data_IF_992782746423
#
_entry.id   IF_992782746423
#
_cell.length_a   1.000
_cell.length_b   1.000
_cell.length_c   1.000
_cell.angle_alpha   90.00
_cell.angle_beta   90.00
_cell.angle_gamma   90.00
#
_symmetry.space_group_name_H-M   'P 1'
#
loop_
_entity.id
_entity.type
_entity.pdbx_description
1 polymer ?
#
# COMPACT_ATOMS: atom_id res chain seq x y z
N UNK A 1 -9.98 -19.50 -8.35
CA UNK A 1 -9.85 -18.22 -8.61
C UNK A 1 -11.24 -17.32 -8.00
N UNK A 2 -12.15 -17.75 -8.26
CA UNK A 2 -13.38 -17.58 -8.03
C UNK A 2 -13.07 -17.39 -6.16
N UNK A 3 -13.19 -17.71 -5.65
CA UNK A 3 -13.53 -17.70 -3.89
C UNK A 3 -12.82 -16.09 -3.50
N UNK A 4 -11.50 -15.74 -4.86
CA UNK A 4 -10.60 -15.02 -4.17
C UNK A 4 -11.30 -13.85 -4.40
N UNK A 5 -12.20 -13.73 -6.08
CA UNK A 5 -13.17 -13.02 -7.01
C UNK A 5 -14.18 -12.63 -5.92
N UNK A 6 -14.72 -13.45 -5.25
CA UNK A 6 -15.59 -13.31 -4.41
C UNK A 6 -15.38 -12.40 -3.04
N UNK A 7 -14.28 -13.00 -2.54
CA UNK A 7 -13.60 -12.61 -1.05
C UNK A 7 -13.19 -10.52 -1.64
N UNK A 8 -12.78 -10.43 -2.75
CA UNK A 8 -12.61 -8.94 -3.09
C UNK A 8 -14.07 -8.32 -3.05
N UNK A 9 -14.91 -8.83 -4.09
CA UNK A 9 -15.93 -8.34 -4.08
C UNK A 9 -17.26 -7.76 -2.65
N UNK A 10 -17.10 -9.02 -1.91
CA UNK A 10 -17.23 -8.81 -0.15
C UNK A 10 -16.45 -7.40 0.41
N UNK A 11 -15.23 -7.33 0.16
CA UNK A 11 -14.58 -6.46 0.78
C UNK A 11 -14.55 -5.20 0.15
N UNK A 12 -15.11 -4.80 -0.88
CA UNK A 12 -14.83 -3.56 -1.46
C UNK A 12 -14.70 -2.21 -1.16
N UNK A 13 -15.73 -2.20 0.31
CA UNK A 13 -15.56 -1.09 0.80
C UNK A 13 -14.62 -0.79 1.56
N UNK A 14 -14.07 -1.69 2.18
CA UNK A 14 -13.09 -1.73 3.29
C UNK A 14 -11.39 -1.57 2.55
N UNK A 15 -11.46 -2.15 1.51
CA UNK A 15 -10.37 -1.93 0.44
C UNK A 15 -10.35 -0.73 0.03
N UNK A 16 -11.49 -0.15 -0.21
CA UNK A 16 -11.42 1.78 -0.50
C UNK A 16 -10.89 2.64 0.90
N UNK A 17 -11.69 2.36 1.88
CA UNK A 17 -11.22 2.78 2.91
C UNK A 17 -9.96 2.98 3.14
N UNK A 18 -9.21 1.55 3.59
CA UNK A 18 -7.85 1.21 3.84
C UNK A 18 -6.92 2.37 2.70
N UNK A 19 -7.10 2.16 1.15
CA UNK A 19 -6.78 3.21 0.13
C UNK A 19 -6.57 4.49 0.63
N UNK A 20 -7.77 5.20 0.64
CA UNK A 20 -8.43 6.11 1.58
C UNK A 20 -7.63 6.75 2.72
N UNK A 21 -7.09 5.74 3.43
CA UNK A 21 -6.65 6.18 4.94
C UNK A 21 -4.84 5.92 4.16
N UNK A 22 -4.81 5.73 3.51
CA UNK A 22 -3.30 5.77 2.92
C UNK A 22 -3.00 7.05 2.34
N UNK A 23 -3.93 7.03 1.40
CA UNK A 23 -3.85 8.47 0.64
C UNK A 23 -3.97 9.90 1.40
N UNK A 24 -4.50 9.46 2.01
CA UNK A 24 -4.30 10.97 3.10
C UNK A 24 -2.97 11.05 4.00
N UNK A 25 -2.36 10.39 4.03
CA UNK A 25 -1.21 10.52 4.26
C UNK A 25 0.33 11.16 3.74
N UNK A 26 0.41 12.59 3.77
CA UNK A 26 1.17 13.41 2.78
C UNK A 26 2.33 13.05 2.95
N UNK A 27 2.98 11.86 2.63
CA UNK A 27 4.54 11.67 2.43
C UNK A 27 5.13 12.10 1.49
N UNK A 28 5.45 13.37 1.34
CA UNK A 28 6.19 13.50 0.41
C UNK A 28 7.72 14.06 0.64
N UNK A 29 8.19 13.07 0.16
CA UNK A 29 9.86 12.54 0.39
C UNK A 29 10.74 14.18 0.49
N UNK A 30 10.48 14.58 -0.58
CA UNK A 30 11.15 15.85 -0.86
C UNK A 30 10.76 16.83 -0.10
N UNK A 31 10.78 17.12 0.55
CA UNK A 31 9.94 18.14 1.97
C UNK A 31 10.49 17.47 3.22
N UNK A 32 11.21 18.40 3.87
CA UNK A 32 11.68 17.84 5.27
C UNK A 32 10.58 17.82 6.10
N UNK A 33 9.62 19.10 5.83
CA UNK A 33 7.72 19.27 7.01
C UNK A 33 7.67 18.02 6.66
N UNK A 34 7.80 16.91 5.85
CA UNK A 34 6.50 15.48 5.74
C UNK A 34 7.45 14.48 6.22
N UNK A 35 9.03 14.77 6.84
CA UNK A 35 9.20 13.58 7.26
C UNK A 35 8.61 12.68 8.39
N UNK A 36 8.11 13.13 9.30
CA UNK A 36 7.17 12.56 9.93
C UNK A 36 5.97 11.84 9.12
N UNK A 37 5.60 12.39 8.16
CA UNK A 37 4.31 11.43 7.28
C UNK A 37 4.79 10.58 6.59
N UNK A 38 6.22 10.65 6.20
CA UNK A 38 7.01 9.21 5.35
C UNK A 38 6.62 8.17 6.10
N UNK A 39 7.26 8.82 8.03
CA UNK A 39 7.25 7.83 9.09
C UNK A 39 6.03 7.01 9.05
N UNK A 40 4.95 7.85 8.97
CA UNK A 40 3.67 7.47 9.20
C UNK A 40 2.70 6.43 8.04
N UNK A 41 3.71 7.00 7.22
CA UNK A 41 3.09 5.96 5.57
C UNK A 41 3.88 4.77 5.57
N UNK A 42 5.14 4.49 6.60
CA UNK A 42 5.55 3.43 6.86
C UNK A 42 5.39 2.53 7.76
N UNK A 43 4.83 2.96 8.96
CA UNK A 43 4.14 2.39 9.85
C UNK A 43 2.60 1.64 9.84
N UNK A 44 1.84 2.38 8.41
CA UNK A 44 1.01 2.37 8.53
C UNK A 44 1.02 0.65 7.33
N UNK A 45 1.97 0.74 6.19
CA UNK A 45 2.08 -0.06 5.71
C UNK A 45 2.40 -1.48 6.42
N UNK A 46 3.87 -1.17 7.20
CA UNK A 46 4.11 -1.99 7.96
C UNK A 46 2.97 -3.01 8.67
N UNK A 47 1.96 -2.22 9.37
CA UNK A 47 0.80 -2.46 10.06
C UNK A 47 -0.01 -3.40 8.85
N UNK A 48 -0.68 -2.91 7.93
CA UNK A 48 -0.87 -3.48 7.01
C UNK A 48 -0.39 -4.97 6.60
N UNK A 49 0.54 -5.40 6.04
CA UNK A 49 1.13 -6.34 6.04
C UNK A 49 1.50 -7.45 6.99
N UNK A 50 1.57 -7.03 8.76
CA UNK A 50 1.37 -7.74 9.75
C UNK A 50 -0.49 -8.20 10.23
N UNK A 51 -1.32 -7.74 9.41
CA UNK A 51 -2.38 -7.85 9.65
C UNK A 51 -3.07 -8.94 9.15
N UNK A 52 -2.06 -9.16 7.83
CA UNK A 52 -2.31 -10.30 6.93
C UNK A 52 -1.43 -11.40 7.22
N UNK A 53 -0.73 -11.73 8.40
CA UNK A 53 -0.29 -12.35 9.13
C UNK A 53 1.40 -12.57 8.47
N UNK A 54 1.77 -11.54 7.82
CA UNK A 54 3.11 -11.42 7.47
C UNK A 54 4.13 -11.16 8.56
N UNK A 55 5.62 -11.67 8.45
CA UNK A 55 6.51 -10.73 9.18
C UNK A 55 6.59 -9.54 8.65
N UNK A 56 7.03 -8.17 8.88
CA UNK A 56 6.55 -7.16 8.87
C UNK A 56 7.85 -6.48 9.83
N UNK A 57 8.57 -5.73 8.92
CA UNK A 57 9.65 -4.67 9.98
C UNK A 57 10.19 -3.00 9.18
N UNK A 58 10.54 -2.30 10.31
CA UNK A 58 10.86 -0.98 9.37
C UNK A 58 12.31 -1.14 9.56
N UNK A 59 13.18 -0.79 8.39
CA UNK A 59 14.68 -0.62 7.94
C UNK A 59 14.83 0.59 8.34
N UNK A 60 15.24 1.31 9.29
CA UNK A 60 15.96 2.69 9.09
C UNK A 60 16.77 3.10 7.98
N UNK A 61 17.05 4.17 7.37
CA UNK A 61 17.80 4.47 6.18
C UNK A 61 18.15 6.20 6.92
N UNK A 62 19.69 6.35 5.99
CA UNK A 62 20.04 8.01 6.38
C UNK A 62 18.51 8.74 5.43
N UNK A 63 18.04 8.43 4.86
CA UNK A 63 17.00 9.31 3.86
C UNK A 63 15.41 8.71 4.85
N UNK A 64 14.54 8.05 4.20
CA UNK A 64 13.08 7.40 4.56
C UNK A 64 13.44 5.95 5.05
N UNK A 65 12.40 5.72 5.96
CA UNK A 65 12.38 4.30 6.56
C UNK A 65 12.11 3.12 5.29
N UNK A 66 13.04 1.71 4.93
CA UNK A 66 12.07 0.68 4.52
C UNK A 66 11.17 0.17 4.93
N UNK A 67 9.80 -0.45 4.31
CA UNK A 67 9.46 -1.71 5.01
C UNK A 67 9.37 -2.89 4.01
N UNK A 68 10.20 -3.67 4.56
CA UNK A 68 10.18 -4.79 4.25
C UNK A 68 9.08 -6.07 5.12
N UNK A 69 8.86 -6.67 3.93
CA UNK A 69 7.49 -7.56 4.75
C UNK A 69 7.47 -8.76 4.12
N UNK A 70 7.20 -10.14 4.74
CA UNK A 70 7.18 -11.59 3.87
C UNK A 70 6.59 -12.91 4.56
N UNK A 71 5.92 -13.37 3.65
CA UNK A 71 5.63 -14.80 4.06
C UNK A 71 6.22 -16.06 3.78
N UNK A 72 6.73 -16.56 4.08
CA UNK A 72 7.74 -17.84 3.91
C UNK A 72 6.90 -19.27 3.89
N UNK A 73 5.72 -19.12 3.97
CA UNK A 73 5.17 -20.84 4.10
C UNK A 73 4.54 -21.70 2.95
N UNK A 74 5.43 -21.15 2.29
CA UNK A 74 5.12 -22.22 1.14
C UNK A 74 6.07 -22.99 0.75
N UNK A 75 6.70 -23.85 1.12
CA UNK A 75 8.28 -24.64 1.10
C UNK A 75 8.16 -24.98 -0.55
N UNK A 76 9.65 -24.80 -0.91
CA UNK A 76 9.77 -25.65 -2.04
C UNK A 76 9.15 -24.30 -3.43
N UNK A 77 8.26 -23.62 -2.91
CA UNK A 77 7.74 -22.75 -3.95
C UNK A 77 9.22 -21.74 -4.32
N UNK A 78 8.53 -21.22 -5.77
CA UNK A 78 9.32 -19.51 -6.08
C UNK A 78 8.97 -18.58 -4.55
N UNK A 79 9.62 -17.31 -4.35
CA UNK A 79 9.49 -16.47 -4.25
C UNK A 79 9.08 -15.20 -5.18
N UNK A 80 8.76 -14.71 -5.04
CA UNK A 80 7.85 -13.42 -5.48
C UNK A 80 8.35 -12.02 -4.87
N UNK A 81 8.87 -11.31 -4.97
CA UNK A 81 9.04 -9.88 -4.74
C UNK A 81 8.17 -9.05 -5.54
N UNK A 82 7.51 -8.72 -4.63
CA UNK A 82 6.60 -6.96 -4.91
C UNK A 82 7.65 -5.40 -4.39
N UNK A 83 7.68 -5.16 -5.34
CA UNK A 83 8.54 -3.38 -5.01
C UNK A 83 7.74 -2.35 -5.35
N UNK A 84 7.74 -1.30 -4.22
CA UNK A 84 6.84 -0.23 -4.44
C UNK A 84 7.40 0.78 -3.39
N UNK A 85 6.52 2.27 -3.43
CA UNK A 85 6.83 3.35 -2.49
C UNK A 85 5.14 3.86 -2.10
N UNK A 86 5.86 4.29 -0.98
CA UNK A 86 5.17 5.33 -0.12
C UNK A 86 5.06 6.18 -0.38
N UNK A 87 5.99 6.89 -0.35
CA UNK A 87 6.19 8.47 -0.58
C UNK A 87 5.73 9.07 -1.82
N UNK A 88 5.09 10.05 -1.77
CA UNK A 88 4.70 10.77 -3.14
C UNK A 88 5.30 12.09 -3.73
N UNK A 89 5.40 12.77 -4.69
CA UNK A 89 5.66 13.99 -5.16
C UNK A 89 5.23 15.14 -4.73
N UNK A 90 5.63 16.27 -4.20
CA UNK A 90 4.81 17.60 -4.27
C UNK A 90 3.24 17.34 -4.87
N UNK A 91 2.65 18.14 -4.32
CA UNK A 91 0.92 18.73 -4.84
C UNK A 91 1.36 19.56 -5.89
N UNK A 92 2.51 20.53 -6.22
CA UNK A 92 2.37 21.58 -6.67
C UNK A 92 2.25 21.68 -8.04
N UNK A 93 1.44 22.69 -8.61
CA UNK A 93 0.45 23.66 -8.02
C UNK A 93 -0.53 23.67 -7.73
N UNK A 94 -0.93 23.97 -6.35
CA UNK A 94 -2.18 23.69 -5.31
C UNK A 94 -3.11 23.93 -6.22
N UNK A 95 -3.17 25.24 -7.52
CA UNK A 95 -4.43 26.07 -7.85
C UNK A 95 -5.00 25.01 -8.98
N UNK A 96 -3.98 23.76 -9.64
CA UNK A 96 -4.78 23.28 -10.57
C UNK A 96 -5.25 21.96 -10.24
N UNK A 97 -5.72 21.40 -8.86
CA UNK A 97 -6.31 20.64 -8.07
C UNK A 97 -7.70 21.06 -8.26
N UNK A 98 -8.77 20.26 -8.83
CA UNK A 98 -10.14 20.01 -8.18
C UNK A 98 -10.73 19.88 -7.11
N UNK A 99 -10.43 19.09 -6.40
CA UNK A 99 -10.39 18.72 -5.09
C UNK A 99 -8.75 18.77 -4.19
N UNK A 100 -8.66 18.71 -2.78
CA UNK A 100 -7.54 19.20 -2.25
C UNK A 100 -6.82 17.68 -2.72
N UNK A 101 -5.39 17.92 -2.88
CA UNK A 101 -4.48 16.60 -3.28
C UNK A 101 -4.25 15.28 -2.32
N UNK A 102 -4.68 15.43 -1.02
CA UNK A 102 -4.75 14.39 -0.16
C UNK A 102 -6.07 14.49 1.18
N UNK A 103 -6.63 14.48 0.11
CA UNK A 103 -8.21 14.09 0.63
C UNK A 103 -8.66 13.65 -0.81
N UNK A 104 -8.91 12.09 -0.60
CA UNK A 104 -9.07 11.43 -2.36
C UNK A 104 -10.72 11.62 -2.12
N UNK A 105 -10.70 11.85 -3.66
CA UNK A 105 -11.89 12.21 -3.61
C UNK A 105 -12.78 10.98 -5.18
N UNK A 106 -14.00 10.49 -5.01
CA UNK A 106 -14.08 9.45 -6.53
C UNK A 106 -14.90 10.49 -7.07
N UNK A 107 -14.79 10.76 -8.73
CA UNK A 107 -15.49 11.15 -9.42
C UNK A 107 -15.31 10.21 -10.77
N UNK A 108 -16.49 10.04 -11.32
CA UNK A 108 -16.80 9.23 -12.80
C UNK A 108 -16.03 7.35 -12.77
N UNK A 109 -15.71 7.32 -11.40
CA UNK A 109 -15.43 5.86 -11.41
C UNK A 109 -13.97 5.85 -11.33
N UNK A 110 -13.28 7.17 -10.77
CA UNK A 110 -12.16 7.31 -10.69
C UNK A 110 -11.74 7.43 -9.12
N UNK A 111 -10.66 7.81 -8.88
CA UNK A 111 -10.23 7.49 -7.35
C UNK A 111 -8.59 8.95 -7.91
N UNK A 112 -9.16 10.42 -7.37
CA UNK A 112 -8.61 11.62 -7.71
C UNK A 112 -7.72 11.85 -6.34
N UNK A 113 -6.58 11.59 -6.69
CA UNK A 113 -5.28 12.19 -4.88
C UNK A 113 -4.10 12.34 -5.54
N UNK A 114 -3.16 12.72 -4.89
CA UNK A 114 -1.54 12.38 -4.82
C UNK A 114 -1.19 11.38 -4.61
N UNK A 115 -0.74 10.85 -5.14
CA UNK A 115 -0.30 8.90 -4.55
C UNK A 115 -1.02 8.16 -5.29
N UNK A 116 -2.26 8.21 -6.02
CA UNK A 116 -3.70 7.51 -6.21
C UNK A 116 -2.86 6.49 -7.45
N UNK A 117 -2.25 7.00 -8.10
CA UNK A 117 -1.53 6.35 -9.62
C UNK A 117 -0.29 6.29 -9.39
N UNK A 118 0.64 6.86 -8.74
CA UNK A 118 2.42 6.92 -8.34
C UNK A 118 2.71 7.13 -6.88
N UNK A 119 2.55 5.79 -6.19
CA UNK A 119 2.36 4.97 -6.40
C UNK A 119 1.43 3.74 -5.29
N UNK A 120 0.81 4.96 -4.22
CA UNK A 120 0.03 3.86 -3.55
C UNK A 120 -0.82 3.24 -3.80
N UNK A 121 -1.61 3.48 -4.88
CA UNK A 121 -2.43 2.84 -5.32
C UNK A 121 -2.06 1.18 -6.07
N UNK A 122 -0.91 1.18 -6.35
CA UNK A 122 -0.39 0.30 -7.56
C UNK A 122 0.42 -0.56 -5.89
N UNK A 123 0.93 -0.71 -4.70
CA UNK A 123 1.39 -1.12 -4.22
C UNK A 123 0.56 -1.45 -3.25
N UNK A 124 -0.58 -1.37 -3.18
CA UNK A 124 -1.87 -1.28 -2.39
C UNK A 124 -2.44 -2.23 -2.61
N UNK A 125 -2.90 -2.33 -4.38
CA UNK A 125 -3.25 -3.71 -5.12
C UNK A 125 -3.05 -4.81 -4.79
N UNK A 126 -1.42 -4.65 -4.90
CA UNK A 126 -0.37 -6.02 -5.09
C UNK A 126 -1.05 -6.23 -3.17
N UNK A 127 -0.53 -5.04 -2.75
CA UNK A 127 -0.66 -6.57 -1.39
C UNK A 127 -2.10 -6.79 -1.00
N UNK A 128 -3.35 -6.00 -0.93
CA UNK A 128 -4.85 -6.32 -0.95
C UNK A 128 -4.87 -7.73 -1.44
N UNK A 129 -4.04 -7.97 -2.95
CA UNK A 129 -4.49 -8.79 -3.84
C UNK A 129 -3.78 -10.43 -2.86
N UNK A 130 -2.73 -10.14 -3.02
CA UNK A 130 -1.99 -11.22 -1.41
C UNK A 130 -3.05 -11.22 -0.60
N UNK A 131 -3.57 -10.22 -0.39
CA UNK A 131 -4.73 -10.64 1.42
C UNK A 131 -5.13 -11.37 0.59
N UNK A 132 -6.42 -11.09 -0.21
CA UNK A 132 -7.43 -11.52 -0.78
C UNK A 132 -6.80 -13.30 -0.57
N UNK A 133 -5.83 -13.70 -1.44
CA UNK A 133 -5.37 -14.71 -1.80
C UNK A 133 -5.35 -16.05 -0.46
N UNK A 134 -4.74 -15.25 0.76
CA UNK A 134 -4.21 -15.53 1.72
C UNK A 134 -5.40 -15.80 2.51
N UNK A 135 -6.64 -15.03 2.58
CA UNK A 135 -7.96 -15.41 3.28
C UNK A 135 -8.93 -16.18 2.96
N UNK A 136 -8.97 -15.91 1.67
CA UNK A 136 -9.73 -16.93 0.64
C UNK A 136 -9.41 -18.78 0.63
N UNK A 137 -8.13 -18.71 1.04
CA UNK A 137 -7.26 -20.18 0.41
C UNK A 137 -6.66 -20.84 1.89
N UNK A 138 -6.19 -20.00 2.75
CA UNK A 138 -5.41 -20.00 4.21
C UNK A 138 -4.33 -20.28 3.55
N UNK A 139 -3.52 -19.88 2.48
CA UNK A 139 -2.19 -19.77 2.03
C UNK A 139 -2.22 -19.36 0.76
N UNK A 140 -0.79 -19.25 0.34
CA UNK A 140 -0.52 -18.52 -0.58
C UNK A 140 0.16 -19.77 -1.69
N UNK A 141 0.27 -19.64 -3.10
CA UNK A 141 0.59 -20.41 -3.82
C UNK A 141 2.32 -20.44 -3.95
N UNK A 142 3.06 -19.34 -3.65
CA UNK A 142 4.44 -18.69 -3.64
C UNK A 142 4.60 -18.33 -2.61
N UNK A 143 6.02 -17.56 -1.91
CA UNK A 143 6.47 -17.40 -1.10
C UNK A 143 6.68 -15.84 -1.63
N UNK A 144 6.35 -15.09 -0.81
CA UNK A 144 5.99 -13.26 -1.10
C UNK A 144 6.72 -12.62 -0.06
N UNK A 145 7.40 -11.77 -0.50
CA UNK A 145 8.21 -10.39 -0.09
C UNK A 145 7.59 -9.34 -0.63
N UNK A 146 7.78 -8.15 0.13
CA UNK A 146 7.13 -6.47 0.10
C UNK A 146 8.56 -5.83 0.31
N UNK A 147 9.12 -5.50 -0.19
CA UNK A 147 9.90 -4.15 -0.29
C UNK A 147 8.89 -2.89 -0.70
N UNK A 148 9.01 -1.81 0.32
CA UNK A 148 7.95 -0.15 0.08
C UNK A 148 9.13 0.38 0.70
N UNK A 149 9.45 1.60 -0.16
CA UNK A 149 10.02 2.94 0.26
C UNK A 149 9.72 4.27 0.31
#
# INVERSE_FOLDING_TARGET
>A
MDKVIAHIDQNQKRYQDEFFALLRIPSVSADPAHKGDCRKAAEWTKKKLESMGMTARIHETPGHPLVYGEWLKAPGKPTILFYGHYDVQPPDPLELWTSPPFEPTVRDGSVYARGSADDKGQFLANVLGVEAWLQANGSAPANVKFLIE
#
